data_IF_823299079830
#
_entry.id   IF_823299079830
#
_cell.length_a   1.000
_cell.length_b   1.000
_cell.length_c   1.000
_cell.angle_alpha   90.00
_cell.angle_beta   90.00
_cell.angle_gamma   90.00
#
_symmetry.space_group_name_H-M   'P 1'
#
loop_
_entity.id
_entity.type
_entity.pdbx_description
1 polymer ?
#
# COMPACT_ATOMS: atom_id res chain seq x y z
N UNK A 1 0.85 26.70 3.92
CA UNK A 1 1.23 25.85 4.59
C UNK A 1 1.81 26.78 5.27
N UNK A 2 1.85 26.14 6.95
CA UNK A 2 2.37 26.89 8.40
C UNK A 2 3.52 26.42 8.92
N UNK A 3 2.60 24.70 8.80
CA UNK A 3 3.60 23.84 9.89
C UNK A 3 4.04 23.01 8.95
N UNK A 4 4.98 22.15 8.65
CA UNK A 4 5.72 20.91 7.84
C UNK A 4 6.03 20.17 9.25
N UNK A 5 5.92 18.63 8.74
CA UNK A 5 6.63 17.55 9.72
C UNK A 5 7.25 16.94 8.78
N UNK A 6 8.78 16.95 8.88
CA UNK A 6 9.84 16.33 8.27
C UNK A 6 9.77 14.91 9.18
N UNK A 7 9.96 13.68 8.45
CA UNK A 7 10.09 12.28 9.08
C UNK A 7 10.54 11.55 8.50
N UNK A 8 12.07 11.41 8.85
CA UNK A 8 12.84 10.73 8.64
C UNK A 8 13.62 9.54 9.56
N UNK A 9 13.68 8.02 8.26
CA UNK A 9 14.05 7.13 9.16
C UNK A 9 15.57 6.74 9.39
N UNK A 10 15.51 6.78 10.27
CA UNK A 10 17.08 7.33 11.36
C UNK A 10 18.29 6.37 11.59
N UNK A 11 18.15 4.90 10.51
CA UNK A 11 18.46 3.96 10.53
C UNK A 11 18.90 4.29 8.86
N UNK A 12 18.97 5.63 8.26
CA UNK A 12 19.39 5.75 7.12
C UNK A 12 20.06 7.33 7.32
N UNK A 13 21.27 7.48 7.41
CA UNK A 13 22.00 8.60 7.58
C UNK A 13 21.80 9.70 6.69
N UNK A 14 21.47 9.29 5.05
CA UNK A 14 21.40 9.86 4.12
C UNK A 14 19.92 10.46 4.79
N UNK A 15 18.55 10.04 5.28
CA UNK A 15 17.59 10.62 5.53
C UNK A 15 17.94 11.81 6.35
N UNK A 16 18.47 11.85 7.23
CA UNK A 16 18.21 12.17 8.23
C UNK A 16 19.32 13.88 7.92
N UNK A 17 20.30 13.41 7.39
CA UNK A 17 21.14 14.80 6.49
C UNK A 17 20.21 15.14 5.40
N UNK A 18 19.13 15.15 4.62
CA UNK A 18 18.69 15.62 3.87
C UNK A 18 17.31 16.06 4.57
N UNK A 19 16.56 15.48 5.38
CA UNK A 19 15.86 16.33 6.43
C UNK A 19 16.42 17.60 6.79
N UNK A 20 17.82 17.41 7.40
CA UNK A 20 18.32 18.68 8.25
C UNK A 20 18.17 19.69 7.17
N UNK A 21 18.83 19.42 5.86
CA UNK A 21 18.92 20.49 4.80
C UNK A 21 17.87 21.03 4.46
N UNK A 22 16.78 20.26 4.48
CA UNK A 22 15.46 20.97 3.96
C UNK A 22 14.90 21.87 5.36
N UNK A 23 15.20 21.20 6.62
CA UNK A 23 14.79 22.18 7.87
C UNK A 23 15.29 23.41 7.76
N UNK A 24 16.75 23.40 7.48
CA UNK A 24 17.06 24.89 7.40
C UNK A 24 16.98 25.51 6.24
N UNK A 25 16.66 25.00 5.23
CA UNK A 25 15.91 25.81 3.92
C UNK A 25 14.46 26.05 4.45
N UNK A 26 13.79 25.57 4.94
CA UNK A 26 12.56 25.86 5.21
C UNK A 26 12.50 27.26 6.17
N UNK A 27 13.69 27.28 7.05
CA UNK A 27 13.84 27.99 8.61
C UNK A 27 14.04 29.05 7.65
N UNK A 28 14.74 29.45 6.63
CA UNK A 28 14.96 30.90 5.91
C UNK A 28 13.97 31.38 5.56
N UNK A 29 12.88 30.22 4.70
CA UNK A 29 11.54 30.52 4.29
C UNK A 29 10.89 31.03 5.64
N UNK A 30 11.04 30.83 6.38
CA UNK A 30 10.01 30.96 7.85
C UNK A 30 8.96 30.67 8.11
N UNK A 31 9.05 29.31 7.40
CA UNK A 31 8.02 27.92 8.13
C UNK A 31 8.54 27.18 8.66
N UNK A 32 7.53 26.75 9.91
CA UNK A 32 8.24 26.14 10.91
C UNK A 32 7.90 24.79 10.46
N UNK A 33 9.26 24.07 10.68
CA UNK A 33 9.36 22.71 10.27
C UNK A 33 10.04 22.04 11.12
N UNK A 34 9.04 20.82 12.46
CA UNK A 34 9.45 20.09 12.93
C UNK A 34 10.08 18.48 12.15
N UNK A 35 11.42 18.35 12.85
CA UNK A 35 12.17 16.46 12.57
C UNK A 35 11.51 16.05 13.59
N UNK A 36 11.19 14.59 13.15
CA UNK A 36 10.58 13.51 13.88
C UNK A 36 11.38 11.97 13.10
N UNK A 37 11.15 11.18 14.27
CA UNK A 37 12.10 9.85 14.21
C UNK A 37 10.89 8.83 13.39
N UNK A 38 11.29 8.07 12.77
CA UNK A 38 10.22 7.41 11.90
C UNK A 38 10.13 6.21 13.07
N UNK A 39 10.91 6.09 14.08
CA UNK A 39 10.99 5.02 14.99
C UNK A 39 9.83 5.27 16.11
N UNK A 40 9.83 6.87 16.47
CA UNK A 40 8.84 7.55 17.38
C UNK A 40 7.79 7.77 17.31
N UNK A 41 6.70 7.30 18.09
CA UNK A 41 5.20 7.51 17.45
C UNK A 41 5.05 8.76 17.25
N UNK A 42 4.03 9.48 16.68
CA UNK A 42 3.83 10.80 16.31
C UNK A 42 2.52 11.01 17.35
N UNK A 43 2.81 12.13 18.09
CA UNK A 43 1.12 12.65 18.98
C UNK A 43 0.38 13.15 17.94
N UNK A 44 -1.35 13.12 18.63
CA UNK A 44 -2.76 13.47 17.79
C UNK A 44 -2.02 15.28 17.35
N UNK A 45 -2.14 15.53 18.80
CA UNK A 45 -1.65 16.99 18.86
C UNK A 45 -0.38 17.78 17.76
N UNK A 46 0.29 17.15 17.25
CA UNK A 46 1.26 17.65 16.64
C UNK A 46 0.60 17.48 15.20
N UNK A 47 -0.20 15.98 15.17
CA UNK A 47 -0.53 16.15 13.70
C UNK A 47 -2.03 17.14 13.40
N UNK A 48 -2.90 17.20 14.48
CA UNK A 48 -3.67 18.31 14.32
C UNK A 48 -3.24 19.57 14.11
N UNK A 49 -1.77 20.21 13.84
CA UNK A 49 -1.56 21.42 13.63
C UNK A 49 -0.76 21.37 11.79
N UNK A 50 -0.55 19.90 11.76
CA UNK A 50 0.34 19.64 10.86
C UNK A 50 -0.11 19.76 9.57
N UNK A 51 0.15 20.56 8.15
CA UNK A 51 -0.41 20.83 6.88
C UNK A 51 -0.12 19.81 6.07
N UNK A 52 1.41 19.39 6.35
CA UNK A 52 1.94 18.65 5.54
C UNK A 52 3.18 17.60 5.98
N UNK A 53 3.64 16.63 5.60
CA UNK A 53 4.50 15.34 5.90
C UNK A 53 5.20 15.18 4.56
N UNK A 54 6.52 15.88 5.13
CA UNK A 54 7.55 15.18 4.41
C UNK A 54 8.60 13.86 4.78
N UNK A 55 8.20 13.09 3.85
CA UNK A 55 8.85 11.37 4.22
C UNK A 55 9.74 11.05 3.66
N UNK A 56 10.91 10.61 4.60
CA UNK A 56 12.72 10.63 3.56
C UNK A 56 12.52 9.27 4.33
N UNK A 57 12.43 8.39 3.15
CA UNK A 57 13.00 6.67 3.45
C UNK A 57 12.52 6.14 2.26
N UNK A 58 11.67 4.78 2.41
CA UNK A 58 11.21 3.83 1.74
C UNK A 58 9.61 3.77 1.88
N UNK A 59 9.07 2.96 1.23
CA UNK A 59 7.32 2.42 1.46
C UNK A 59 7.41 2.13 3.07
N UNK A 60 8.18 1.34 3.56
CA UNK A 60 8.10 1.66 5.26
C UNK A 60 8.00 2.55 6.01
N UNK A 61 8.44 3.60 5.92
CA UNK A 61 8.34 4.77 6.36
C UNK A 61 7.18 5.89 5.85
N UNK A 62 6.73 5.23 4.86
CA UNK A 62 5.23 5.92 4.20
C UNK A 62 4.17 4.94 5.07
N UNK A 63 4.13 3.76 5.24
CA UNK A 63 3.44 2.66 5.56
C UNK A 63 3.10 3.04 7.34
N UNK A 64 4.06 3.48 7.61
CA UNK A 64 4.40 3.77 9.16
C UNK A 64 3.28 4.89 9.33
N UNK A 65 3.49 6.25 8.70
CA UNK A 65 3.15 7.61 8.38
C UNK A 65 1.20 7.61 7.94
N UNK A 66 1.01 6.39 7.50
CA UNK A 66 -0.43 6.27 7.15
C UNK A 66 -1.09 6.22 7.78
N UNK A 67 -1.03 5.08 8.93
CA UNK A 67 -1.63 4.55 10.15
C UNK A 67 -1.90 6.00 11.00
N UNK A 68 -0.92 6.77 11.20
CA UNK A 68 -0.54 8.29 11.98
C UNK A 68 -1.77 9.16 11.15
N UNK A 69 -1.12 9.75 10.19
CA UNK A 69 -1.71 10.80 9.33
C UNK A 69 -3.47 10.61 8.62
N UNK A 70 -3.37 9.50 7.98
CA UNK A 70 -4.62 9.36 7.70
C UNK A 70 -6.00 9.70 8.25
N UNK A 71 -5.86 9.40 9.89
CA UNK A 71 -7.20 10.22 10.26
C UNK A 71 -7.56 11.63 10.35
N UNK A 72 -6.11 12.19 10.04
CA UNK A 72 -6.11 13.50 10.40
C UNK A 72 -6.36 14.66 8.58
N UNK A 73 -6.42 13.63 7.83
CA UNK A 73 -6.43 13.71 6.26
C UNK A 73 -5.03 14.30 5.72
N UNK A 74 -3.92 14.37 6.42
CA UNK A 74 -2.91 15.18 6.38
C UNK A 74 -1.89 14.25 5.07
N UNK A 75 -1.86 15.18 4.03
CA UNK A 75 -1.07 14.50 2.58
C UNK A 75 0.69 14.35 3.28
N UNK A 76 1.18 13.42 2.55
CA UNK A 76 2.41 12.80 2.55
C UNK A 76 3.06 13.19 1.31
N UNK A 77 4.33 13.84 1.58
CA UNK A 77 4.86 14.16 -0.14
C UNK A 77 6.06 13.09 0.50
N UNK A 78 6.36 11.91 -0.04
CA UNK A 78 7.77 10.49 0.04
C UNK A 78 8.64 11.03 -0.88
N UNK A 79 9.84 11.47 -0.20
CA UNK A 79 10.72 11.02 -0.50
C UNK A 79 12.29 10.22 -0.68
N UNK A 80 11.98 9.06 -1.79
CA UNK A 80 12.70 8.22 -1.76
C UNK A 80 14.73 8.53 -1.54
N UNK A 81 14.79 7.71 -0.87
CA UNK A 81 16.02 7.23 -0.50
C UNK A 81 16.56 5.98 -0.61
N UNK A 82 16.62 5.30 -1.73
CA UNK A 82 16.89 4.44 -2.47
C UNK A 82 16.05 2.79 -2.14
N UNK A 83 15.48 2.11 -2.97
CA UNK A 83 14.70 1.16 -2.61
C UNK A 83 13.81 1.02 -3.63
N UNK A 84 13.28 -0.24 -3.76
CA UNK A 84 12.44 -0.81 -4.74
C UNK A 84 10.83 -0.39 -4.57
N UNK A 85 10.75 0.72 -3.29
CA UNK A 85 9.51 0.83 -3.43
C UNK A 85 7.71 1.36 -4.35
N UNK A 86 7.19 1.44 -4.38
CA UNK A 86 6.31 1.89 -5.42
C UNK A 86 5.73 3.12 -4.76
N UNK A 87 5.52 3.79 -3.37
CA UNK A 87 5.02 4.95 -2.96
C UNK A 87 5.84 6.10 -2.69
N UNK A 88 7.22 6.38 -2.72
CA UNK A 88 8.23 7.19 -2.48
C UNK A 88 8.64 7.24 -4.28
N UNK A 89 8.37 8.34 -4.52
CA UNK A 89 8.80 8.65 -6.10
C UNK A 89 9.94 9.93 -6.20
N UNK A 90 9.70 10.83 -5.47
CA UNK A 90 10.45 11.92 -5.46
C UNK A 90 11.82 11.79 -4.84
N UNK A 91 13.28 11.96 -5.63
CA UNK A 91 14.55 12.11 -5.32
C UNK A 91 15.03 13.25 -4.66
N UNK A 92 16.39 12.79 -3.44
CA UNK A 92 16.39 13.74 -2.51
C UNK A 92 16.82 15.10 -3.00
N UNK A 93 17.15 15.20 -4.81
CA UNK A 93 18.20 16.04 -4.89
C UNK A 93 16.72 16.84 -5.55
N UNK A 94 16.00 16.57 -6.11
CA UNK A 94 14.80 17.34 -6.31
C UNK A 94 13.70 17.28 -5.25
N UNK A 95 14.27 17.34 -4.15
CA UNK A 95 13.13 17.84 -3.07
C UNK A 95 13.07 18.72 -2.60
N UNK A 96 13.79 20.19 -3.30
CA UNK A 96 14.21 21.38 -2.98
C UNK A 96 13.03 21.79 -3.93
N UNK A 97 13.30 21.71 -5.01
CA UNK A 97 12.45 21.94 -5.95
C UNK A 97 11.15 21.72 -6.41
N UNK A 98 11.11 20.51 -5.41
CA UNK A 98 9.06 20.41 -5.51
C UNK A 98 8.50 20.13 -4.64
N UNK A 99 9.63 20.87 -3.32
CA UNK A 99 8.74 21.45 -2.25
C UNK A 99 8.54 22.95 -2.32
N UNK A 100 9.12 23.73 -3.31
CA UNK A 100 8.84 24.78 -3.61
C UNK A 100 7.39 24.94 -4.24
N UNK A 101 7.41 24.17 -5.34
CA UNK A 101 6.03 24.04 -5.75
C UNK A 101 5.07 23.61 -5.45
N UNK A 102 5.14 22.92 -4.47
CA UNK A 102 4.11 22.42 -3.21
C UNK A 102 3.26 23.59 -2.50
N UNK A 103 4.67 24.29 -2.43
CA UNK A 103 4.31 26.02 -1.48
C UNK A 103 3.53 26.76 -1.85
N UNK A 104 4.00 27.07 -3.57
CA UNK A 104 2.97 27.81 -4.33
C UNK A 104 1.56 26.55 -4.81
N UNK A 105 1.29 25.43 -4.03
CA UNK A 105 -0.05 24.92 -4.53
C UNK A 105 -0.05 24.22 -5.86
N UNK A 106 0.86 24.16 -6.72
CA UNK A 106 1.30 23.19 -7.46
C UNK A 106 1.36 21.61 -7.44
N UNK A 107 0.58 21.20 -7.04
CA UNK A 107 0.99 19.38 -6.49
C UNK A 107 -0.29 18.74 -6.89
N UNK A 108 -0.56 17.65 -7.18
CA UNK A 108 -1.77 16.59 -7.04
C UNK A 108 -1.70 15.68 -5.99
N UNK A 109 -2.66 15.33 -5.31
CA UNK A 109 -3.19 14.43 -4.02
C UNK A 109 -3.81 13.33 -4.79
N UNK A 110 -2.75 12.33 -4.98
CA UNK A 110 -3.58 10.76 -5.13
C UNK A 110 -3.98 10.10 -3.59
N UNK A 111 -5.58 9.96 -3.44
CA UNK A 111 -6.00 9.27 -2.25
C UNK A 111 -5.65 7.87 -2.68
N UNK A 112 -4.84 7.19 -1.42
CA UNK A 112 -4.84 5.42 -1.54
C UNK A 112 -6.15 5.26 -0.26
N UNK A 113 -6.72 4.37 -0.76
CA UNK A 113 -7.76 3.45 -0.22
C UNK A 113 -6.88 2.25 0.65
N UNK A 114 -7.19 2.65 2.06
CA UNK A 114 -7.22 1.70 3.34
C UNK A 114 -7.95 0.79 3.25
N UNK A 115 -7.41 -0.37 4.02
CA UNK A 115 -8.71 -1.19 4.63
C UNK A 115 -8.52 -0.80 6.07
N UNK A 116 -9.50 -1.58 6.63
CA UNK A 116 -10.13 -1.53 8.40
C UNK A 116 -10.53 -2.63 8.63
N UNK A 117 -9.33 -3.17 9.21
CA UNK A 117 -9.60 -4.58 10.30
C UNK A 117 -10.30 -4.24 11.81
N UNK A 118 -11.68 -5.18 11.80
CA UNK A 118 -12.02 -5.58 13.35
C UNK A 118 -11.89 -7.00 13.73
N UNK A 119 -12.07 -6.71 15.24
CA UNK A 119 -11.28 -8.48 15.80
C UNK A 119 -11.86 -8.26 16.73
N UNK A 120 -12.86 -9.74 16.88
CA UNK A 120 -13.71 -9.46 17.89
C UNK A 120 -13.49 -11.19 18.27
N UNK A 121 -13.94 -11.20 19.34
CA UNK A 121 -13.75 -12.83 20.54
C UNK A 121 -15.41 -13.54 19.84
N UNK A 122 -15.35 -14.39 19.26
CA UNK A 122 -16.59 -15.48 18.99
C UNK A 122 -17.56 -16.24 20.71
N UNK A 123 -18.19 -15.57 20.39
CA UNK A 123 -19.30 -15.77 21.90
C UNK A 123 -19.41 -14.67 22.42
N UNK A 124 -19.13 -13.59 22.56
CA UNK A 124 -18.54 -12.36 23.29
C UNK A 124 -20.24 -11.90 23.34
N UNK A 125 -21.02 -12.01 23.75
CA UNK A 125 -22.57 -11.69 24.22
C UNK A 125 -22.28 -9.64 23.34
N UNK A 126 -23.12 -8.87 22.89
CA UNK A 126 -23.07 -8.05 22.23
C UNK A 126 -22.79 -6.33 23.11
N UNK A 127 -22.90 -6.64 24.12
CA UNK A 127 -23.12 -5.76 25.23
C UNK A 127 -21.60 -5.10 25.51
N UNK A 128 -20.24 -6.11 25.68
CA UNK A 128 -19.25 -6.72 26.25
C UNK A 128 -17.89 -6.51 25.67
N UNK A 129 -18.38 -6.80 24.43
CA UNK A 129 -17.04 -7.40 23.44
C UNK A 129 -16.52 -6.63 23.49
N UNK A 130 -15.05 -6.19 23.59
CA UNK A 130 -14.08 -5.36 23.44
C UNK A 130 -13.40 -5.20 21.90
N UNK A 131 -13.82 -5.45 20.75
CA UNK A 131 -13.67 -4.90 19.67
C UNK A 131 -12.27 -4.20 19.41
N UNK A 132 -11.07 -4.77 18.63
CA UNK A 132 -10.22 -3.69 18.24
C UNK A 132 -10.15 -3.42 16.96
N UNK A 133 -9.68 -2.60 16.57
CA UNK A 133 -9.87 -1.96 15.03
C UNK A 133 -8.36 -1.36 14.80
N UNK A 134 -8.10 -1.52 13.51
CA UNK A 134 -6.67 -1.61 13.03
C UNK A 134 -6.85 -1.06 11.53
N UNK A 135 -5.99 -0.05 10.65
CA UNK A 135 -6.13 0.27 9.47
C UNK A 135 -4.67 -0.50 9.00
N UNK A 136 -4.95 -0.50 7.68
CA UNK A 136 -3.74 -0.67 6.80
C UNK A 136 -3.67 -0.32 5.62
N UNK A 137 -3.01 -0.10 5.41
CA UNK A 137 -2.33 0.70 3.53
C UNK A 137 -2.41 -0.42 2.22
N UNK A 138 -1.34 -1.65 2.75
CA UNK A 138 -0.96 -2.55 1.90
C UNK A 138 -2.07 -3.76 2.21
N UNK A 139 -1.60 -3.87 3.18
CA UNK A 139 -2.63 -5.10 3.54
C UNK A 139 -2.65 -5.61 4.87
N UNK A 140 -3.58 -6.79 5.09
CA UNK A 140 -3.25 -7.60 6.56
C UNK A 140 -3.35 -9.16 6.53
N UNK A 141 -2.19 -9.58 6.89
CA UNK A 141 -1.95 -11.08 7.33
C UNK A 141 -2.34 -11.71 7.91
N UNK A 142 -3.48 -12.37 7.68
CA UNK A 142 -3.84 -13.67 8.41
C UNK A 142 -2.52 -14.68 8.42
N UNK A 143 -1.87 -15.83 9.26
CA UNK A 143 -1.02 -16.46 9.34
C UNK A 143 -0.97 -17.26 10.57
N UNK A 144 -0.43 -18.47 10.34
CA UNK A 144 -0.46 -19.68 11.67
C UNK A 144 0.76 -18.84 12.72
N UNK A 145 0.60 -19.43 13.80
CA UNK A 145 1.69 -19.48 14.83
C UNK A 145 2.72 -20.59 14.66
N UNK A 146 3.79 -20.21 14.71
CA UNK A 146 4.82 -20.80 15.14
C UNK A 146 4.68 -22.16 13.91
N UNK A 147 5.54 -23.20 14.12
CA UNK A 147 6.04 -24.25 13.61
C UNK A 147 4.42 -25.47 13.53
N UNK A 148 3.83 -24.70 13.62
CA UNK A 148 1.79 -25.65 13.52
C UNK A 148 1.57 -26.00 12.12
N UNK A 149 0.56 -26.67 12.05
CA UNK A 149 -0.15 -27.31 11.12
C UNK A 149 -0.79 -25.66 10.29
N UNK A 150 -1.20 -26.31 8.84
CA UNK A 150 -2.04 -25.08 8.17
C UNK A 150 -3.19 -24.66 8.90
N UNK A 151 -3.28 -23.39 8.73
CA UNK A 151 -4.65 -22.09 9.32
C UNK A 151 -5.64 -23.01 8.47
N UNK A 152 -6.72 -23.26 9.07
CA UNK A 152 -7.57 -23.41 8.73
C UNK A 152 -8.85 -22.12 8.87
N UNK A 153 -9.42 -21.60 7.60
CA UNK A 153 -10.55 -20.44 7.60
C UNK A 153 -11.97 -20.82 7.25
N UNK A 154 -12.84 -20.02 7.37
CA UNK A 154 -13.97 -19.99 6.45
C UNK A 154 -13.77 -18.50 5.77
N UNK A 155 -13.87 -18.29 5.04
CA UNK A 155 -14.07 -16.72 4.17
C UNK A 155 -15.21 -16.68 4.01
N UNK A 156 -16.07 -15.51 4.51
CA UNK A 156 -17.50 -14.95 3.70
C UNK A 156 -17.04 -13.53 3.39
N UNK A 157 -18.27 -13.22 2.28
CA UNK A 157 -18.06 -12.11 1.66
C UNK A 157 -20.10 -11.74 1.60
N UNK A 158 -19.85 -10.22 2.49
CA UNK A 158 -21.10 -9.52 2.72
C UNK A 158 -22.08 -10.64 3.41
N UNK A 159 -21.29 -11.71 4.13
CA UNK A 159 -22.37 -12.64 5.09
C UNK A 159 -22.29 -13.69 4.48
N UNK A 160 -22.05 -14.30 3.05
CA UNK A 160 -22.52 -15.24 2.19
C UNK A 160 -20.85 -16.04 2.37
N UNK A 161 -20.68 -17.62 2.68
CA UNK A 161 -19.93 -18.45 2.69
C UNK A 161 -19.09 -18.81 1.75
N UNK A 162 -18.29 -18.67 0.89
CA UNK A 162 -17.80 -17.90 -0.66
C UNK A 162 -16.73 -19.74 -0.78
N UNK A 163 -15.86 -19.54 0.26
CA UNK A 163 -14.97 -21.29 0.52
C UNK A 163 -14.11 -21.20 1.67
N UNK A 164 -13.86 -21.95 2.01
CA UNK A 164 -12.64 -22.71 3.24
C UNK A 164 -11.26 -22.54 2.85
N UNK A 165 -10.17 -22.13 3.39
CA UNK A 165 -8.73 -21.92 3.00
C UNK A 165 -8.01 -22.88 4.26
N UNK A 166 -7.22 -23.89 3.74
CA UNK A 166 -6.35 -24.48 4.05
C UNK A 166 -4.89 -23.96 4.08
N UNK A 167 -4.08 -23.32 4.45
CA UNK A 167 -2.95 -22.56 4.29
C UNK A 167 -1.73 -22.20 5.26
N UNK A 168 -0.60 -21.52 4.71
CA UNK A 168 0.48 -21.21 5.71
C UNK A 168 -0.64 -19.65 6.57
N UNK A 169 -1.19 -19.32 5.47
CA UNK A 169 -1.66 -17.92 5.95
C UNK A 169 -2.81 -17.15 5.07
N UNK A 170 -3.39 -16.59 4.93
CA UNK A 170 -4.03 -15.48 3.93
C UNK A 170 -4.15 -13.98 4.12
N UNK A 171 -3.30 -13.20 2.62
CA UNK A 171 -3.79 -12.19 2.92
C UNK A 171 -4.51 -11.67 2.22
N UNK A 172 -5.46 -10.49 2.27
CA UNK A 172 -6.27 -9.34 2.55
C UNK A 172 -5.61 -8.17 2.33
N UNK A 173 -5.49 -7.56 0.52
CA UNK A 173 -4.47 -6.47 0.28
C UNK A 173 -5.50 -5.06 0.15
N UNK A 174 -4.90 -4.01 -0.39
CA UNK A 174 -5.38 -3.16 -1.47
C UNK A 174 -5.02 -3.03 -2.18
N UNK A 175 -5.41 -1.93 -3.40
CA UNK A 175 -5.08 -1.89 -5.12
C UNK A 175 -3.70 -1.42 -4.33
N UNK A 176 -3.59 -0.78 -3.52
CA UNK A 176 -2.11 -0.18 -3.42
C UNK A 176 -1.16 -1.20 -2.88
N UNK A 177 -1.51 -2.03 -2.37
CA UNK A 177 -1.01 -3.74 -1.29
C UNK A 177 -0.58 -4.66 -2.43
N UNK A 178 -1.50 -4.17 -3.56
CA UNK A 178 -1.08 -5.75 -4.67
C UNK A 178 0.24 -5.29 -5.16
N UNK A 179 1.26 -4.53 -5.16
CA UNK A 179 2.59 -4.96 -5.55
C UNK A 179 3.40 -4.86 -4.26
N UNK A 180 2.51 -5.21 -3.20
CA UNK A 180 3.34 -5.80 -2.21
C UNK A 180 3.91 -7.10 -1.94
N UNK A 181 3.23 -7.59 -0.19
CA UNK A 181 3.38 -8.91 -0.29
C UNK A 181 2.61 -9.67 -0.58
N UNK A 182 1.11 -9.59 -1.20
CA UNK A 182 0.54 -9.94 -2.18
C UNK A 182 1.07 -10.42 -3.62
N UNK A 183 2.01 -9.41 -4.20
CA UNK A 183 2.55 -9.66 -5.21
C UNK A 183 3.32 -10.87 -5.05
N UNK A 184 4.40 -11.22 -4.18
CA UNK A 184 5.31 -11.82 -3.94
C UNK A 184 4.56 -13.38 -3.77
N UNK A 185 3.40 -13.01 -3.24
CA UNK A 185 2.22 -14.51 -2.88
C UNK A 185 1.20 -15.01 -4.48
N UNK A 186 1.71 -14.43 -5.33
CA UNK A 186 1.65 -14.77 -6.72
C UNK A 186 -0.50 -13.87 -6.56
N UNK A 187 -0.44 -12.94 -6.27
CA UNK A 187 -1.69 -12.12 -6.66
C UNK A 187 -1.01 -11.27 -7.54
N UNK A 188 -2.31 -10.68 -8.33
CA UNK A 188 -2.46 -9.76 -9.39
C UNK A 188 -1.99 -8.81 -9.11
N UNK A 189 -1.34 -7.53 -10.15
CA UNK A 189 -1.14 -6.35 -10.19
C UNK A 189 -2.33 -5.41 -10.47
N UNK A 190 -2.89 -4.53 -9.54
CA UNK A 190 -3.74 -3.88 -9.76
C UNK A 190 -3.53 -2.02 -9.20
N UNK A 191 -4.28 -1.48 -10.68
CA UNK A 191 -3.85 -0.31 -10.37
C UNK A 191 -4.58 0.30 -9.09
N UNK A 192 -3.54 1.23 -8.65
CA UNK A 192 -4.16 1.75 -7.13
C UNK A 192 -4.97 3.09 -7.25
N UNK A 193 -5.56 3.02 -8.48
CA UNK A 193 -6.94 3.91 -8.82
C UNK A 193 -8.09 3.13 -8.12
N UNK A 194 -8.15 1.81 -8.49
CA UNK A 194 -9.15 0.98 -8.33
C UNK A 194 -9.44 0.67 -7.14
N UNK A 195 -10.84 0.71 -6.66
CA UNK A 195 -10.94 0.52 -4.89
C UNK A 195 -11.92 -0.91 -4.86
N UNK A 196 -10.60 -1.79 -4.98
CA UNK A 196 -10.67 -3.22 -4.62
C UNK A 196 -10.07 -4.11 -3.56
N UNK A 197 -10.35 -4.74 -3.03
CA UNK A 197 -9.73 -6.22 -2.07
C UNK A 197 -8.92 -6.99 -3.43
N UNK A 198 -7.89 -7.12 -3.07
CA UNK A 198 -7.21 -8.88 -3.11
C UNK A 198 -7.23 -10.17 -2.12
N UNK A 199 -7.49 -10.88 -1.81
CA UNK A 199 -7.55 -12.12 -1.29
C UNK A 199 -6.24 -13.12 -2.03
N UNK A 200 -5.16 -13.00 -1.41
CA UNK A 200 -4.34 -14.30 -1.73
C UNK A 200 -3.66 -15.24 -0.51
N UNK A 201 -4.18 -16.32 -0.70
CA UNK A 201 -3.63 -17.27 -0.19
C UNK A 201 -1.96 -18.20 0.30
N UNK A 202 -1.61 -17.67 0.88
CA UNK A 202 -0.30 -17.85 1.50
C UNK A 202 0.38 -19.89 1.80
N UNK A 203 0.48 -20.12 0.35
CA UNK A 203 1.26 -22.02 0.16
C UNK A 203 -0.07 -22.69 0.54
N UNK A 204 -1.36 -22.26 0.19
CA UNK A 204 -2.44 -23.12 0.16
C UNK A 204 -2.12 -24.52 -0.33
N UNK A 205 -2.91 -25.27 0.50
CA UNK A 205 -2.85 -26.99 0.59
C UNK A 205 -3.58 -26.98 -1.07
N UNK A 206 -4.52 -26.57 -1.40
CA UNK A 206 -5.75 -26.54 -2.40
C UNK A 206 -5.20 -26.17 -3.79
N UNK A 207 -4.69 -26.55 -4.71
CA UNK A 207 -4.01 -26.53 -5.82
C UNK A 207 -4.87 -25.53 -6.68
N UNK A 208 -6.35 -25.60 -6.55
CA UNK A 208 -7.37 -24.78 -6.98
C UNK A 208 -7.29 -23.68 -6.54
N UNK A 209 -6.53 -23.14 -5.99
CA UNK A 209 -6.82 -21.89 -5.06
C UNK A 209 -6.25 -20.44 -5.46
N UNK A 210 -6.91 -19.75 -6.25
CA UNK A 210 -6.19 -18.66 -7.20
C UNK A 210 -6.28 -17.13 -5.78
N UNK A 211 -6.16 -16.02 -6.19
CA UNK A 211 -6.01 -14.83 -6.18
C UNK A 211 -7.49 -14.61 -6.26
N UNK A 212 -8.22 -13.53 -5.48
CA UNK A 212 -9.75 -13.49 -5.63
C UNK A 212 -9.44 -11.94 -5.37
N UNK A 213 -10.46 -11.04 -6.58
CA UNK A 213 -10.40 -9.37 -6.53
C UNK A 213 -11.71 -9.71 -6.42
N UNK A 214 -12.03 -8.50 -5.15
CA UNK A 214 -13.43 -8.15 -4.81
C UNK A 214 -13.73 -6.50 -4.74
N UNK A 215 -15.23 -6.07 -5.05
CA UNK A 215 -14.92 -4.57 -5.01
C UNK A 215 -14.68 -4.29 -3.09
N UNK A 216 -14.49 -3.11 -3.14
CA UNK A 216 -14.06 -2.59 -1.80
C UNK A 216 -15.55 -2.38 -1.00
N UNK A 217 -16.78 -2.45 -1.77
CA UNK A 217 -17.64 -2.54 -0.99
C UNK A 217 -18.47 -3.15 -0.45
N UNK A 218 -17.46 -4.51 -0.49
CA UNK A 218 -17.83 -5.87 0.21
C UNK A 218 -17.14 -5.88 1.47
N UNK A 219 -17.74 -6.77 2.32
CA UNK A 219 -17.39 -7.22 3.69
C UNK A 219 -16.72 -8.12 3.56
N UNK A 220 -15.37 -8.64 4.32
CA UNK A 220 -14.88 -9.70 3.84
C UNK A 220 -14.85 -10.40 5.63
N UNK A 221 -15.20 -11.30 5.92
CA UNK A 221 -14.86 -11.86 7.16
C UNK A 221 -14.21 -13.44 7.15
N UNK A 222 -13.53 -13.55 8.11
CA UNK A 222 -12.41 -14.59 8.37
C UNK A 222 -12.39 -14.92 9.66
N UNK A 223 -12.94 -16.07 9.38
CA UNK A 223 -13.51 -17.09 10.66
C UNK A 223 -12.50 -18.42 11.10
N UNK A 224 -11.72 -18.28 11.90
CA UNK A 224 -11.04 -19.70 12.35
C UNK A 224 -11.29 -20.93 12.57
N UNK A 225 -11.58 -21.52 12.02
CA UNK A 225 -12.08 -23.02 11.72
C UNK A 225 -11.71 -23.67 13.35
N UNK A 226 -10.48 -23.77 13.76
CA UNK A 226 -9.77 -24.17 14.84
C UNK A 226 -9.72 -23.28 15.89
N UNK A 227 -10.53 -23.30 16.74
CA UNK A 227 -11.02 -21.99 17.92
C UNK A 227 -9.94 -21.96 18.53
N UNK A 228 -9.22 -23.30 19.17
CA UNK A 228 -8.16 -23.52 19.60
C UNK A 228 -6.67 -23.08 19.60
N UNK A 229 -6.67 -22.76 17.95
CA UNK A 229 -5.58 -22.49 17.47
C UNK A 229 -5.18 -20.96 17.65
N UNK A 230 -3.42 -20.54 18.29
CA UNK A 230 -3.71 -19.16 18.30
C UNK A 230 -3.01 -18.99 16.60
N UNK A 231 -3.40 -17.98 15.96
CA UNK A 231 -3.22 -17.17 14.91
C UNK A 231 -2.08 -15.74 15.24
N UNK A 232 -1.72 -15.19 13.96
CA UNK A 232 -1.16 -13.54 13.68
C UNK A 232 -2.26 -13.02 12.85
N UNK A 233 -2.19 -11.66 13.32
CA UNK A 233 -2.59 -10.62 12.29
C UNK A 233 -1.35 -9.68 12.26
N UNK A 234 -0.85 -9.40 10.97
CA UNK A 234 -0.22 -8.62 10.77
C UNK A 234 -0.17 -7.49 9.64
N UNK A 235 -0.37 -6.44 9.78
CA UNK A 235 -0.50 -4.89 9.54
C UNK A 235 0.41 -4.36 8.82
N UNK A 236 0.05 -4.16 7.10
CA UNK A 236 1.74 -3.68 6.61
C UNK A 236 2.46 -3.93 7.03
N UNK A 237 3.30 -5.44 7.55
CA UNK A 237 4.55 -5.75 7.93
C UNK A 237 4.97 -5.13 8.96
N UNK A 238 4.46 -4.24 9.85
CA UNK A 238 4.84 -3.60 10.89
C UNK A 238 4.57 -3.99 12.33
N UNK A 239 2.69 -4.17 12.43
CA UNK A 239 2.32 -4.33 13.38
C UNK A 239 1.89 -5.62 13.22
N UNK A 240 1.94 -6.42 14.20
CA UNK A 240 1.48 -7.95 14.69
C UNK A 240 0.87 -7.83 16.22
N UNK A 241 -0.15 -8.96 15.90
CA UNK A 241 -1.26 -9.17 17.32
C UNK A 241 -1.28 -10.22 16.93
N UNK A 242 -1.13 -11.26 18.04
CA UNK A 242 -1.47 -12.52 18.18
C UNK A 242 -3.36 -12.64 18.56
N UNK A 243 -3.79 -13.80 18.18
CA UNK A 243 -5.11 -14.08 18.26
C UNK A 243 -5.54 -15.32 18.54
N UNK A 244 -7.10 -15.54 18.70
CA UNK A 244 -7.58 -17.02 19.63
C UNK A 244 -8.66 -17.02 19.78
N UNK A 245 -9.62 -17.71 18.76
CA UNK A 245 -11.20 -17.72 18.88
C UNK A 245 -11.55 -16.56 18.90
N UNK A 246 -11.17 -15.74 17.37
CA UNK A 246 -11.90 -13.98 17.09
C UNK A 246 -12.25 -14.62 15.66
N UNK A 247 -13.37 -14.11 15.02
CA UNK A 247 -13.69 -13.34 13.92
C UNK A 247 -12.70 -12.15 13.49
N UNK A 248 -12.54 -11.97 12.20
CA UNK A 248 -11.81 -10.84 11.42
C UNK A 248 -13.04 -10.09 10.44
N UNK A 249 -12.92 -9.24 10.66
CA UNK A 249 -13.90 -8.74 9.56
C UNK A 249 -13.14 -7.18 8.66
N UNK A 250 -12.86 -7.37 7.74
CA UNK A 250 -11.83 -6.15 7.07
C UNK A 250 -13.36 -5.83 6.11
N UNK A 251 -12.92 -4.44 5.96
CA UNK A 251 -13.76 -3.83 5.08
C UNK A 251 -13.08 -2.59 4.52
N UNK A 252 -13.30 -1.87 3.58
CA UNK A 252 -12.94 -0.48 3.59
C UNK A 252 -13.01 0.41 4.13
N UNK A 253 -12.03 1.37 4.98
CA UNK A 253 -11.87 2.60 5.57
C UNK A 253 -12.19 3.38 5.32
N UNK A 254 -12.73 4.42 6.09
CA UNK A 254 -13.37 5.69 6.07
C UNK A 254 -11.84 7.01 5.95
N UNK A 255 -10.79 6.04 6.22
CA UNK A 255 -9.66 6.81 6.23
C UNK A 255 -8.96 6.72 4.61
N UNK A 256 -8.40 7.65 3.96
CA UNK A 256 -6.98 7.66 3.07
C UNK A 256 -6.06 7.97 3.30
N UNK A 257 -4.81 7.41 2.76
CA UNK A 257 -3.70 8.03 2.41
C UNK A 257 -3.61 8.46 1.53
N UNK A 258 -2.88 10.33 1.95
CA UNK A 258 -2.96 10.99 0.72
C UNK A 258 -1.66 11.30 0.56
N UNK A 259 -1.25 10.75 -0.84
CA UNK A 259 -0.09 10.74 -1.66
C UNK A 259 0.43 12.18 -2.02
N UNK A 260 1.29 12.72 -2.47
CA UNK A 260 1.77 13.65 -2.94
C UNK A 260 2.75 13.77 -4.39
N UNK A 261 2.51 13.66 -5.95
CA UNK A 261 3.49 12.75 -6.63
C UNK A 261 3.40 14.08 -7.43
N UNK A 262 4.93 14.29 -7.92
CA UNK A 262 5.35 15.35 -8.28
C UNK A 262 5.47 14.98 -9.82
N UNK A 263 5.80 14.21 -10.64
CA UNK A 263 5.85 13.43 -12.07
C UNK A 263 5.87 12.06 -12.03
N UNK A 264 6.12 11.32 -11.12
CA UNK A 264 6.14 9.51 -11.91
C UNK A 264 4.54 9.40 -11.23
N UNK A 265 4.23 8.15 -11.80
CA UNK A 265 2.68 7.51 -11.54
C UNK A 265 3.06 6.32 -11.40
N UNK A 266 2.58 5.54 -10.83
CA UNK A 266 2.38 4.04 -11.02
C UNK A 266 2.95 2.69 -11.83
N UNK A 267 2.39 3.49 -13.36
CA UNK A 267 2.62 2.77 -14.77
C UNK A 267 4.54 3.08 -14.59
N UNK A 268 5.24 4.32 -14.50
CA UNK A 268 6.20 5.04 -14.54
C UNK A 268 7.15 3.49 -13.65
N UNK A 269 7.01 3.41 -12.38
CA UNK A 269 7.53 2.12 -11.69
C UNK A 269 7.28 1.25 -11.52
N UNK A 270 6.19 0.67 -12.21
CA UNK A 270 6.06 -0.51 -12.72
C UNK A 270 7.25 -1.24 -13.67
N UNK A 271 7.30 -0.17 -14.62
CA UNK A 271 8.45 -0.77 -15.92
C UNK A 271 9.64 -0.20 -15.20
N UNK A 272 10.04 0.60 -14.54
CA UNK A 272 11.33 1.01 -14.53
C UNK A 272 11.84 -0.27 -13.07
N UNK A 273 10.61 0.16 -11.96
CA UNK A 273 11.41 -0.86 -10.05
C UNK A 273 11.21 -2.66 -10.64
N UNK A 274 9.81 -3.17 -11.80
CA UNK A 274 9.47 -4.42 -11.82
C UNK A 274 10.34 -4.88 -12.96
N UNK A 275 10.73 -4.07 -13.52
CA UNK A 275 11.39 -4.52 -14.85
C UNK A 275 10.28 -5.33 -15.77
N UNK A 276 8.79 -4.83 -15.79
CA UNK A 276 7.64 -5.65 -16.47
C UNK A 276 7.48 -5.76 -17.50
N UNK A 277 7.71 -7.01 -18.17
CA UNK A 277 7.45 -7.10 -19.36
C UNK A 277 8.73 -7.59 -19.98
N UNK A 278 9.57 -7.24 -19.03
CA UNK A 278 11.19 -7.01 -19.92
C UNK A 278 11.76 -6.18 -20.64
N UNK A 279 12.88 -6.11 -21.08
CA UNK A 279 12.96 -5.03 -22.33
C UNK A 279 12.56 -5.37 -23.36
N UNK A 280 11.33 -4.43 -23.93
CA UNK A 280 10.60 -4.24 -25.19
C UNK A 280 12.16 -3.97 -26.04
N UNK A 281 13.12 -4.87 -26.43
CA UNK A 281 14.03 -4.66 -27.37
C UNK A 281 12.67 -4.05 -28.38
N UNK A 282 12.85 -2.42 -29.09
CA UNK A 282 12.36 -2.47 -30.52
C UNK A 282 12.92 -2.83 -31.66
N UNK A 283 12.45 -4.07 -32.05
CA UNK A 283 12.55 -4.28 -33.70
C UNK A 283 12.69 -3.50 -34.27
N UNK A 284 13.98 -2.63 -34.46
CA UNK A 284 13.94 -1.61 -35.48
C UNK A 284 13.14 -2.98 -37.11
N UNK A 285 12.68 -2.48 -37.33
CA UNK A 285 11.94 -2.91 -38.41
C UNK A 285 12.99 -1.82 -39.11
N UNK A 286 13.91 -2.61 -39.64
CA UNK A 286 15.12 -1.68 -41.01
C UNK A 286 14.25 -0.80 -41.84
N UNK A 287 14.59 -0.09 -41.82
CA UNK A 287 14.44 1.05 -43.69
C UNK A 287 14.78 -0.11 -44.53
N UNK A 288 13.93 -1.27 -44.77
CA UNK A 288 13.96 -2.06 -45.89
C UNK A 288 13.07 -0.60 -47.28
N UNK A 289 14.47 -0.39 -47.72
CA UNK A 289 14.20 0.74 -48.91
C UNK A 289 13.16 -0.12 -49.97
N UNK A 290 11.89 -0.81 -50.01
CA UNK A 290 11.54 -1.33 -51.10
C UNK A 290 10.09 -1.35 -50.89
N UNK A 291 9.82 0.30 -51.26
CA UNK A 291 8.64 0.33 -52.23
C UNK A 291 8.43 -0.80 -53.21
N UNK A 292 7.86 -2.17 -53.02
CA UNK A 292 7.17 -2.73 -53.78
C UNK A 292 5.30 -1.82 -54.05
N UNK A 293 5.27 -1.36 -55.58
CA UNK A 293 4.22 -1.07 -55.93
C UNK A 293 3.40 -2.65 -55.92
N UNK A 294 2.46 -1.97 -54.89
CA UNK A 294 1.04 -2.99 -55.36
C UNK A 294 0.19 -2.30 -56.21
N UNK A 295 0.83 -3.41 -57.78
CA UNK A 295 -0.25 -3.08 -58.76
C UNK A 295 -1.63 -3.74 -58.35
N UNK A 296 -2.76 -3.38 -58.65
CA UNK A 296 -3.95 -3.46 -57.55
C UNK A 296 -4.50 -3.94 -59.20
N UNK A 297 -4.74 -5.84 -58.47
CA UNK A 297 -5.74 -6.45 -59.00
C UNK A 297 -6.98 -5.99 -59.02
N UNK A 298 -7.58 -5.89 -59.80
CA UNK A 298 -9.67 -5.83 -59.81
C UNK A 298 -10.04 -7.17 -59.80
N UNK A 299 -11.43 -7.03 -59.08
CA UNK A 299 -11.43 -8.22 -58.85
C UNK A 299 -13.08 -7.78 -59.91
N UNK A 300 -12.95 -8.78 -61.41
CA UNK A 300 -14.39 -8.77 -61.77
C UNK A 300 -15.20 -9.90 -61.72
N UNK A 301 -16.55 -9.23 -61.66
CA UNK A 301 -17.72 -10.19 -61.26
C UNK A 301 -18.25 -10.82 -62.70
N UNK A 302 -18.27 -12.21 -62.25
CA UNK A 302 -18.59 -12.90 -62.75
C UNK A 302 -19.30 -14.13 -61.77
#
# INVERSE_FOLDING_TARGET
MKKILLFADDRKEKAKETALSLQDWLSKKKIKAALRSSLTPLNSEELRETDLIVSFGGDGTILRLAHSASPFGIPIFPIDLGGLGFLATSQPDQAKKALEEILKGNFKVEKRMMLKTTVKKIGDNKNHSRSKTFHALNEVVLHKGGAERLLHLKMLISGEEITGYSADGLIVSTSTGSTAYSLSAGGPIVSPKLDVFVVTAICPHALSARPIVFSADEIIQLIPIRKDREFFLTFDGYKTISGKNQEITIEKSQYFCSLIFMHQDFYHNLKTKLQWAGEYKRLELGKSSDRAEIQGDRWNDS
#
